data_IF_843223379627
#
_entry.id   IF_843223379627
#
_cell.length_a   1.000
_cell.length_b   1.000
_cell.length_c   1.000
_cell.angle_alpha   90.00
_cell.angle_beta   90.00
_cell.angle_gamma   90.00
#
_symmetry.space_group_name_H-M   'P 1'
#
loop_
_entity.id
_entity.type
_entity.pdbx_description
1 polymer ?
#
# COMPACT_ATOMS: atom_id res chain seq x y z
N UNK A 1 -21.92 -6.73 16.26
CA UNK A 1 -23.53 -6.76 15.47
C UNK A 1 -24.15 -5.38 16.01
N UNK A 2 -23.70 -4.73 16.97
CA UNK A 2 -24.78 -3.19 17.73
C UNK A 2 -24.09 -2.04 16.73
N UNK A 3 -22.87 -2.49 16.31
CA UNK A 3 -22.16 -1.07 15.78
C UNK A 3 -23.10 -1.19 13.80
N UNK A 4 -23.80 -2.33 13.48
CA UNK A 4 -24.37 -2.29 11.94
C UNK A 4 -25.90 -1.57 12.52
N UNK A 5 -26.60 -1.92 13.45
CA UNK A 5 -28.04 -1.25 14.33
C UNK A 5 -27.78 -0.27 14.36
N UNK A 6 -26.67 0.56 14.81
CA UNK A 6 -26.55 2.56 15.23
C UNK A 6 -26.40 2.85 13.64
N UNK A 7 -25.82 2.33 13.13
CA UNK A 7 -25.57 2.90 11.54
C UNK A 7 -26.74 2.44 10.90
N UNK A 8 -27.58 1.62 10.78
CA UNK A 8 -29.25 1.70 10.43
C UNK A 8 -29.67 2.64 10.94
N UNK A 9 -29.61 2.85 12.24
CA UNK A 9 -30.63 3.55 13.41
C UNK A 9 -30.17 5.13 12.41
N UNK A 10 -28.95 5.27 12.00
CA UNK A 10 -28.77 6.86 11.93
C UNK A 10 -29.17 6.88 10.32
N UNK A 11 -29.16 5.62 9.10
CA UNK A 11 -29.74 6.36 8.27
C UNK A 11 -30.94 6.29 7.93
N UNK A 12 -31.43 5.77 8.85
CA UNK A 12 -33.42 5.79 9.28
C UNK A 12 -33.61 7.17 9.68
N UNK A 13 -32.96 7.64 10.14
CA UNK A 13 -33.39 9.12 11.27
C UNK A 13 -32.91 10.42 10.19
N UNK A 14 -31.81 10.57 9.17
CA UNK A 14 -31.46 11.33 8.72
C UNK A 14 -31.90 11.53 7.05
N UNK A 15 -32.03 10.19 6.83
CA UNK A 15 -32.45 9.67 5.28
C UNK A 15 -31.30 9.37 4.57
N UNK A 16 -31.97 8.49 3.78
CA UNK A 16 -30.55 7.35 3.02
C UNK A 16 -30.07 8.72 2.25
N UNK A 17 -30.16 9.64 1.33
CA UNK A 17 -29.51 10.48 0.58
C UNK A 17 -28.68 11.94 0.99
N UNK A 18 -28.78 11.81 2.34
CA UNK A 18 -27.78 12.65 3.07
C UNK A 18 -26.18 12.68 2.80
N UNK A 19 -25.81 13.91 2.29
CA UNK A 19 -24.06 13.70 2.40
C UNK A 19 -23.51 13.59 3.46
N UNK A 20 -23.99 14.15 4.81
CA UNK A 20 -23.60 13.38 6.16
C UNK A 20 -23.47 11.77 6.14
N UNK A 21 -24.49 11.00 5.61
CA UNK A 21 -24.20 9.62 5.75
C UNK A 21 -22.77 9.22 4.97
N UNK A 22 -22.25 9.90 4.30
CA UNK A 22 -21.01 9.42 3.62
C UNK A 22 -20.01 9.21 4.74
N UNK A 23 -20.00 10.26 5.56
CA UNK A 23 -18.77 10.66 6.29
C UNK A 23 -19.56 9.98 7.58
N UNK A 24 -20.61 9.84 8.18
CA UNK A 24 -21.05 9.05 9.41
C UNK A 24 -21.21 7.80 9.38
N UNK A 25 -21.06 7.10 8.15
CA UNK A 25 -21.18 5.36 8.22
C UNK A 25 -20.27 4.97 7.19
N UNK A 26 -20.55 5.61 6.14
CA UNK A 26 -19.82 4.91 4.51
C UNK A 26 -18.17 5.37 4.91
N UNK A 27 -17.18 6.06 5.40
CA UNK A 27 -16.11 6.42 5.91
C UNK A 27 -15.90 5.62 6.73
N UNK A 28 -16.27 5.27 8.05
CA UNK A 28 -16.25 4.15 9.20
C UNK A 28 -15.88 3.09 8.65
N UNK A 29 -16.96 2.55 7.90
CA UNK A 29 -17.57 1.21 7.36
C UNK A 29 -15.81 1.08 6.66
N UNK A 30 -15.94 1.94 5.46
CA UNK A 30 -15.13 1.39 4.81
C UNK A 30 -13.30 2.24 5.16
N UNK A 31 -13.23 2.46 6.59
CA UNK A 31 -12.20 3.38 6.83
C UNK A 31 -10.47 1.91 6.80
N UNK A 32 -11.18 0.64 7.05
CA UNK A 32 -10.43 -0.60 7.13
C UNK A 32 -9.99 -1.31 6.19
N UNK A 33 -11.09 -0.74 4.78
CA UNK A 33 -10.52 -0.66 3.59
C UNK A 33 -9.83 0.23 3.07
N UNK A 34 -10.10 1.41 3.20
CA UNK A 34 -8.77 2.75 2.73
C UNK A 34 -7.31 2.18 3.52
N UNK A 35 -7.21 2.10 4.51
CA UNK A 35 -5.98 1.65 5.11
C UNK A 35 -5.21 0.64 4.43
N UNK A 36 -5.79 -0.62 4.12
CA UNK A 36 -5.31 -1.55 3.13
C UNK A 36 -5.12 -1.32 2.13
N UNK A 37 -5.70 -0.12 0.96
CA UNK A 37 -5.49 0.66 -0.01
C UNK A 37 -4.20 1.25 0.25
N UNK A 38 -4.03 2.33 1.33
CA UNK A 38 -2.95 3.06 1.33
C UNK A 38 -1.61 1.91 1.63
N UNK A 39 -1.39 1.10 2.46
CA UNK A 39 -0.76 0.37 2.33
C UNK A 39 0.09 -0.23 1.26
N UNK A 40 -1.12 -0.68 0.77
CA UNK A 40 -0.95 -1.54 -1.00
C UNK A 40 0.17 -0.66 -2.09
N UNK A 41 -0.85 0.62 -1.86
CA UNK A 41 -0.24 1.97 -2.51
C UNK A 41 1.05 2.02 -2.35
N UNK A 42 1.59 2.28 -0.88
CA UNK A 42 3.18 2.50 -0.66
C UNK A 42 4.13 1.38 -1.40
N UNK A 43 3.68 -0.24 -1.58
CA UNK A 43 4.37 -1.29 -1.95
C UNK A 43 4.51 -1.10 -3.21
N UNK A 44 3.22 -0.43 -4.26
CA UNK A 44 3.45 -0.23 -5.87
C UNK A 44 4.21 0.93 -6.10
N UNK A 45 3.91 2.15 -4.99
CA UNK A 45 4.55 3.29 -4.68
C UNK A 45 6.68 3.02 -4.81
N UNK A 46 7.23 1.70 -3.74
CA UNK A 46 8.69 1.78 -4.32
C UNK A 46 8.88 0.82 -5.79
N UNK A 47 8.44 0.17 -5.77
CA UNK A 47 8.38 -0.82 -7.38
C UNK A 47 8.45 0.73 -8.65
N UNK A 48 7.43 1.42 -8.56
CA UNK A 48 7.68 2.56 -9.78
C UNK A 48 8.65 3.41 -9.42
N UNK A 49 8.71 4.09 -8.22
CA UNK A 49 10.09 4.67 -7.67
C UNK A 49 11.28 3.99 -8.66
N UNK A 50 12.16 2.71 -7.97
CA UNK A 50 12.58 1.67 -9.00
C UNK A 50 13.01 2.11 -10.64
N UNK A 51 11.28 2.13 -11.30
CA UNK A 51 11.08 2.40 -12.40
C UNK A 51 11.12 3.80 -12.91
N UNK A 52 10.49 4.45 -11.91
CA UNK A 52 10.97 6.11 -12.50
C UNK A 52 12.76 6.42 -12.17
N UNK A 53 13.39 5.94 -11.46
CA UNK A 53 14.68 6.27 -11.60
C UNK A 53 15.41 5.39 -12.71
N UNK A 54 14.98 4.24 -13.06
CA UNK A 54 15.72 3.80 -14.39
C UNK A 54 15.34 4.13 -15.67
N UNK A 55 14.52 5.05 -15.48
CA UNK A 55 14.15 5.87 -17.17
C UNK A 55 14.67 7.50 -16.91
N UNK A 56 14.72 7.97 -15.57
CA UNK A 56 14.82 8.98 -15.50
C UNK A 56 16.84 9.19 -15.41
N UNK A 57 17.41 9.14 -16.33
CA UNK A 57 18.42 9.53 -17.19
C UNK A 57 19.49 10.84 -16.30
N UNK A 58 18.93 11.38 -15.96
CA UNK A 58 19.72 12.62 -15.19
C UNK A 58 19.52 12.80 -13.50
N UNK A 59 18.43 12.13 -13.03
CA UNK A 59 18.85 12.51 -12.00
C UNK A 59 20.32 12.05 -11.25
N UNK A 60 20.37 13.25 -10.27
CA UNK A 60 21.68 13.60 -9.36
C UNK A 60 21.89 12.16 -8.24
N UNK A 61 20.98 11.72 -7.71
CA UNK A 61 20.39 10.85 -6.93
C UNK A 61 21.09 9.67 -7.50
N UNK A 62 21.74 8.69 -6.20
CA UNK A 62 22.34 7.52 -6.02
C UNK A 62 21.60 6.27 -6.23
N UNK A 63 20.53 6.34 -6.59
CA UNK A 63 19.68 5.21 -6.57
C UNK A 63 19.64 3.59 -7.17
N UNK A 64 18.71 2.63 -6.39
CA UNK A 64 19.04 1.59 -7.10
C UNK A 64 18.63 0.98 -8.56
N UNK A 65 17.37 2.02 -9.24
CA UNK A 65 17.51 2.16 -10.67
C UNK A 65 18.55 2.46 -11.43
N UNK A 66 19.03 3.89 -11.26
CA UNK A 66 20.00 4.08 -11.79
C UNK A 66 21.45 3.56 -11.54
N UNK A 67 21.90 2.77 -10.76
CA UNK A 67 22.60 1.53 -10.70
C UNK A 67 22.28 0.26 -12.16
N UNK A 68 21.16 0.23 -11.73
CA UNK A 68 20.85 -0.67 -12.77
C UNK A 68 21.51 -0.65 -14.47
N UNK A 69 20.54 0.86 -14.83
CA UNK A 69 20.93 1.54 -15.52
C UNK A 69 22.40 1.89 -16.29
N UNK A 70 23.30 1.90 -15.44
CA UNK A 70 24.43 2.46 -15.32
C UNK A 70 25.26 0.88 -16.16
N UNK A 71 24.76 -0.08 -15.52
CA UNK A 71 25.70 -1.24 -15.22
C UNK A 71 24.69 -1.56 -16.87
N UNK A 72 23.31 -1.45 -16.97
CA UNK A 72 22.87 -1.77 -18.15
C UNK A 72 23.77 -0.63 -19.73
N UNK A 73 24.25 0.29 -19.63
CA UNK A 73 24.52 0.96 -20.30
C UNK A 73 26.24 0.83 -20.71
N UNK A 74 26.85 0.38 -19.57
CA UNK A 74 27.81 -0.56 -19.98
C UNK A 74 28.30 -1.91 -20.08
N UNK A 75 27.19 -2.48 -20.63
CA UNK A 75 27.03 -3.60 -20.95
C UNK A 75 27.65 -4.98 -19.79
N UNK A 76 27.90 -4.11 -18.56
CA UNK A 76 28.25 -5.64 -17.64
C UNK A 76 26.66 -6.28 -17.10
N UNK A 77 26.83 -7.23 -17.81
CA UNK A 77 25.33 -8.02 -17.67
C UNK A 77 25.56 -8.68 -16.50
N UNK A 78 26.88 -8.99 -15.70
CA UNK A 78 27.24 -9.38 -14.58
C UNK A 78 26.46 -8.73 -13.29
N UNK A 79 27.21 -7.93 -13.42
CA UNK A 79 26.93 -6.35 -11.96
C UNK A 79 25.36 -6.29 -12.22
N UNK A 80 25.05 -6.31 -13.56
CA UNK A 80 23.32 -5.82 -14.28
C UNK A 80 22.40 -6.99 -12.95
N UNK A 81 22.47 -8.44 -13.07
CA UNK A 81 21.59 -9.60 -12.82
C UNK A 81 21.65 -9.13 -10.74
N UNK A 82 23.22 -9.02 -10.46
CA UNK A 82 23.65 -8.66 -9.36
C UNK A 82 22.58 -7.89 -8.71
N UNK A 83 22.51 -6.32 -9.43
CA UNK A 83 21.63 -5.40 -8.71
C UNK A 83 20.01 -5.80 -9.12
N UNK A 84 19.63 -6.24 -9.89
CA UNK A 84 18.43 -6.86 -9.99
C UNK A 84 18.05 -8.02 -9.26
N UNK A 85 18.46 -8.57 -8.85
CA UNK A 85 17.85 -9.87 -7.85
C UNK A 85 18.20 -9.32 -6.30
N UNK A 86 19.01 -8.54 -6.14
CA UNK A 86 19.10 -7.44 -5.29
C UNK A 86 17.71 -6.74 -5.06
N UNK A 87 17.33 -5.93 -5.91
CA UNK A 87 16.25 -5.00 -5.91
C UNK A 87 14.86 -6.42 -6.17
N UNK A 88 14.52 -7.74 -6.65
CA UNK A 88 14.01 -8.62 -6.35
C UNK A 88 13.66 -8.93 -4.56
N UNK A 89 15.00 -9.66 -4.10
CA UNK A 89 14.71 -9.82 -2.70
C UNK A 89 14.57 -8.29 -1.55
N UNK A 90 14.82 -7.41 -1.99
CA UNK A 90 14.24 -6.23 -0.90
C UNK A 90 12.50 -6.00 -1.11
N UNK A 91 11.97 -6.13 -2.37
CA UNK A 91 10.68 -6.39 -3.00
C UNK A 91 10.11 -7.23 -2.27
N UNK A 92 10.47 -8.57 -2.24
CA UNK A 92 9.85 -9.73 -1.15
C UNK A 92 10.10 -9.10 -0.07
N UNK A 93 11.23 -8.36 0.10
CA UNK A 93 10.87 -8.54 1.87
C UNK A 93 10.18 -7.41 2.14
N UNK A 94 9.63 -6.41 1.54
CA UNK A 94 8.86 -5.08 1.96
C UNK A 94 7.38 -5.84 1.47
N UNK A 95 7.31 -6.82 0.50
CA UNK A 95 5.94 -7.25 0.32
C UNK A 95 5.65 -8.20 2.01
N UNK A 96 6.51 -9.07 2.61
CA UNK A 96 6.53 -9.56 3.45
C UNK A 96 6.18 -8.79 4.97
N UNK A 97 7.02 -7.73 4.93
CA UNK A 97 6.62 -7.32 5.87
C UNK A 97 5.52 -6.23 6.44
N UNK A 98 4.76 -5.87 4.87
CA UNK A 98 3.28 -5.23 4.80
C UNK A 98 2.42 -5.95 4.72
N UNK A 99 2.30 -7.24 4.12
CA UNK A 99 1.05 -8.37 4.42
C UNK A 99 1.18 -8.99 6.06
N UNK A 100 2.45 -8.77 7.08
CA UNK A 100 2.55 -8.97 8.06
C UNK A 100 1.86 -8.06 8.34
N UNK A 101 1.79 -6.54 8.29
CA UNK A 101 1.05 -5.43 9.33
C UNK A 101 -0.07 -5.64 9.08
N UNK A 102 -0.49 -6.08 7.43
CA UNK A 102 -2.05 -6.11 7.14
C UNK A 102 -2.40 -6.76 8.03
N UNK A 103 -2.36 -8.18 8.47
CA UNK A 103 -2.60 -9.08 8.92
C UNK A 103 -3.33 -9.06 10.38
N UNK A 104 -1.73 -7.86 10.80
CA UNK A 104 -2.24 -7.73 12.33
C UNK A 104 -3.30 -6.67 12.04
N UNK A 105 -3.40 -5.99 11.49
CA UNK A 105 -4.57 -4.61 11.58
C UNK A 105 -5.94 -5.52 11.44
N UNK A 106 -6.26 -6.57 10.29
CA UNK A 106 -6.97 -7.06 10.33
C UNK A 106 -7.42 -8.21 11.52
N UNK A 107 -6.90 -8.78 12.12
CA UNK A 107 -6.85 -9.35 13.02
C UNK A 107 -6.87 -8.43 14.27
N UNK A 108 -6.82 -7.18 14.57
CA UNK A 108 -6.67 -5.83 15.28
C UNK A 108 -8.59 -5.89 15.63
N UNK A 109 -9.16 -5.64 14.29
CA UNK A 109 -9.92 -5.45 13.76
C UNK A 109 -11.46 -6.38 13.95
N UNK A 110 -10.96 -7.68 13.71
CA UNK A 110 -12.02 -9.04 14.53
C UNK A 110 -12.36 -9.24 15.50
N UNK A 111 -11.04 -8.83 16.49
CA UNK A 111 -11.20 -9.13 18.38
C UNK A 111 -12.25 -7.79 18.74
N UNK A 112 -12.62 -6.69 18.45
CA UNK A 112 -13.80 -5.90 18.89
C UNK A 112 -14.78 -6.28 19.05
N UNK A 113 -15.14 -7.67 18.56
CA UNK A 113 -16.56 -8.28 18.21
C UNK A 113 -17.20 -9.19 19.05
N UNK A 114 -16.26 -9.55 19.98
CA UNK A 114 -16.31 -10.98 20.81
C UNK A 114 -16.68 -10.57 22.08
N UNK A 115 -16.71 -9.42 22.79
CA UNK A 115 -16.93 -8.49 24.26
C UNK A 115 -18.31 -7.77 23.77
#
# INVERSE_FOLDING_TARGET
KKTYQQYEYIIRMKGRKHFSNITSVILPLSSNYLLLGALQSLTFGFKVEIMAETLSYRSTFLGVGRMIYLCYSSVDYLSLMAWVLLVLILSLVIDVLLNYVKNKIESAVKKPEED
#
